data_IF_925824567182
#
_entry.id   IF_925824567182
#
_cell.length_a   1.000
_cell.length_b   1.000
_cell.length_c   1.000
_cell.angle_alpha   90.00
_cell.angle_beta   90.00
_cell.angle_gamma   90.00
#
_symmetry.space_group_name_H-M   'P 1'
#
loop_
_entity.id
_entity.type
_entity.pdbx_description
1 polymer ?
#
# COMPACT_ATOMS: atom_id res chain seq x y z
N UNK A 1 -38.08 11.00 12.96
CA UNK A 1 -39.11 10.76 13.65
C UNK A 1 -37.69 10.04 14.68
N UNK A 2 -38.49 9.23 15.81
CA UNK A 2 -37.67 8.38 17.09
C UNK A 2 -37.33 7.18 16.73
N UNK A 3 -38.09 7.05 15.52
CA UNK A 3 -38.62 5.33 15.47
C UNK A 3 -37.55 4.33 14.67
N UNK A 4 -36.20 5.06 14.30
CA UNK A 4 -35.09 4.73 13.51
C UNK A 4 -33.79 3.90 14.08
N UNK A 5 -33.67 3.37 14.85
CA UNK A 5 -33.43 2.95 15.94
C UNK A 5 -33.35 1.33 15.70
N UNK A 6 -31.97 0.26 16.16
CA UNK A 6 -31.96 -0.54 16.14
C UNK A 6 -32.94 -1.41 17.31
N UNK A 7 -34.23 -1.87 17.03
CA UNK A 7 -34.82 -2.18 17.58
C UNK A 7 -34.73 -3.77 18.06
N UNK A 8 -35.11 -4.45 19.50
CA UNK A 8 -35.00 -5.42 19.53
C UNK A 8 -35.70 -6.08 19.29
N UNK A 9 -35.17 -7.94 19.27
CA UNK A 9 -35.90 -9.16 18.50
C UNK A 9 -37.77 -9.06 18.99
N UNK A 10 -37.94 -8.94 20.33
CA UNK A 10 -39.16 -8.15 20.45
C UNK A 10 -39.90 -7.38 20.70
N UNK A 11 -39.35 -6.00 20.48
CA UNK A 11 -39.95 -4.83 19.85
C UNK A 11 -40.61 -5.60 18.39
N UNK A 12 -39.51 -6.07 17.67
CA UNK A 12 -40.27 -6.27 16.08
C UNK A 12 -41.17 -7.06 15.63
N UNK A 13 -41.19 -8.18 16.91
CA UNK A 13 -41.96 -8.79 16.59
C UNK A 13 -43.42 -8.53 17.60
N UNK A 14 -43.27 -7.80 18.15
CA UNK A 14 -44.61 -7.07 18.56
C UNK A 14 -45.59 -5.96 17.97
N UNK A 15 -44.42 -5.36 17.00
CA UNK A 15 -44.75 -4.30 16.10
C UNK A 15 -45.19 -4.89 14.53
N UNK A 16 -44.90 -6.85 14.35
CA UNK A 16 -45.58 -6.77 13.23
C UNK A 16 -46.34 -8.27 13.87
N UNK A 17 -47.03 -8.39 14.68
CA UNK A 17 -47.71 -9.21 15.82
C UNK A 17 -48.68 -9.99 14.83
N UNK A 18 -48.91 -8.87 14.06
CA UNK A 18 -50.63 -8.97 12.91
C UNK A 18 -49.74 -9.45 11.39
N UNK A 19 -48.33 -9.74 11.28
CA UNK A 19 -47.49 -10.49 10.06
C UNK A 19 -46.38 -11.31 10.77
N UNK A 20 -46.65 -12.53 11.78
CA UNK A 20 -45.47 -12.89 12.43
C UNK A 20 -44.88 -13.55 11.29
N UNK A 21 -44.90 -14.00 9.84
CA UNK A 21 -43.92 -14.16 8.85
C UNK A 21 -42.82 -13.48 8.40
N UNK A 22 -43.45 -11.64 8.80
CA UNK A 22 -42.25 -11.22 8.28
C UNK A 22 -41.45 -10.95 8.90
N UNK A 23 -41.48 -11.60 10.20
CA UNK A 23 -40.11 -11.37 11.62
C UNK A 23 -39.37 -12.66 11.16
N UNK A 24 -40.17 -13.61 10.47
CA UNK A 24 -39.38 -15.20 10.23
C UNK A 24 -38.50 -14.72 9.30
N UNK A 25 -39.32 -14.47 8.13
CA UNK A 25 -38.69 -14.54 6.84
C UNK A 25 -37.35 -13.33 6.56
N UNK A 26 -37.12 -13.23 7.91
CA UNK A 26 -35.55 -12.30 7.74
C UNK A 26 -34.85 -13.38 8.44
N UNK A 27 -35.08 -14.06 9.37
CA UNK A 27 -34.34 -15.14 9.27
C UNK A 27 -34.06 -16.11 8.15
N UNK A 28 -35.23 -16.51 7.37
CA UNK A 28 -35.12 -17.10 6.65
C UNK A 28 -33.97 -16.63 5.46
N UNK A 29 -33.88 -15.02 5.33
CA UNK A 29 -32.68 -14.10 4.09
C UNK A 29 -31.31 -14.24 4.88
N UNK A 30 -31.56 -14.09 6.56
CA UNK A 30 -30.04 -14.40 6.99
C UNK A 30 -29.41 -15.37 6.87
N UNK A 31 -29.82 -16.57 6.96
CA UNK A 31 -29.65 -18.04 6.88
C UNK A 31 -29.00 -18.32 5.48
N UNK A 32 -29.83 -18.45 4.39
CA UNK A 32 -29.21 -18.24 2.80
C UNK A 32 -28.05 -17.28 2.48
N UNK A 33 -28.11 -16.18 3.14
CA UNK A 33 -27.03 -15.33 3.32
C UNK A 33 -25.44 -15.71 3.39
N UNK A 34 -24.62 -16.47 2.48
CA UNK A 34 -23.53 -17.09 2.57
C UNK A 34 -22.53 -16.50 1.56
N UNK A 35 -21.60 -15.54 2.29
CA UNK A 35 -20.94 -14.56 1.57
C UNK A 35 -19.74 -14.38 2.07
N UNK A 36 -18.44 -15.33 1.65
CA UNK A 36 -16.99 -15.29 1.78
C UNK A 36 -16.41 -14.01 1.38
N UNK A 37 -15.77 -13.01 2.09
CA UNK A 37 -15.03 -12.11 1.78
C UNK A 37 -13.39 -12.41 2.18
N UNK A 38 -12.66 -12.40 1.04
CA UNK A 38 -10.96 -12.60 1.56
C UNK A 38 -10.44 -11.89 1.93
N UNK A 39 -9.93 -11.83 2.98
CA UNK A 39 -9.18 -10.79 3.40
C UNK A 39 -8.10 -10.88 3.71
N UNK A 40 -7.04 -9.82 3.61
CA UNK A 40 -5.29 -9.73 3.39
C UNK A 40 -5.03 -10.08 2.26
N UNK A 41 -4.91 -10.71 1.44
CA UNK A 41 -4.52 -10.71 0.31
C UNK A 41 -4.63 -9.53 -0.90
N UNK A 42 -3.28 -8.69 -0.41
CA UNK A 42 -3.58 -7.48 -1.46
C UNK A 42 -3.63 -7.83 -3.00
N UNK A 43 -4.35 -7.36 -4.14
CA UNK A 43 -4.62 -7.14 -5.15
C UNK A 43 -4.16 -6.34 -6.20
N UNK A 44 -3.08 -6.32 -6.11
CA UNK A 44 -1.82 -5.50 -6.80
C UNK A 44 -1.95 -5.24 -8.24
N UNK A 45 -2.45 -4.27 -9.23
CA UNK A 45 -2.47 -4.03 -10.47
C UNK A 45 -0.35 -4.22 -10.59
N UNK A 46 -0.17 -4.97 -11.76
CA UNK A 46 0.85 -4.66 -12.64
C UNK A 46 1.01 -3.35 -13.05
N UNK A 47 2.34 -2.90 -12.73
CA UNK A 47 2.93 -1.96 -13.65
C UNK A 47 3.05 -1.36 -14.85
N UNK A 48 1.86 -0.61 -15.72
CA UNK A 48 1.27 -1.06 -17.17
C UNK A 48 2.86 -0.44 -17.92
N UNK A 49 4.04 0.25 -17.46
CA UNK A 49 4.83 1.14 -18.31
C UNK A 49 5.82 0.71 -18.22
N UNK A 50 6.19 -0.89 -17.83
CA UNK A 50 6.98 -1.71 -17.18
C UNK A 50 7.67 -1.54 -18.84
N UNK A 51 8.97 -1.16 -19.45
CA UNK A 51 9.67 -1.41 -20.76
C UNK A 51 10.22 -2.87 -20.79
N UNK A 52 9.90 -3.12 -22.32
CA UNK A 52 9.89 -5.30 -22.26
C UNK A 52 11.14 -5.66 -21.83
N UNK A 53 12.50 -4.69 -22.05
CA UNK A 53 13.96 -5.09 -21.65
C UNK A 53 13.93 -5.96 -20.61
N UNK A 54 13.11 -5.25 -19.29
CA UNK A 54 13.21 -5.28 -18.32
C UNK A 54 12.35 -6.96 -18.26
N UNK A 55 13.08 -7.84 -17.44
CA UNK A 55 11.95 -9.56 -17.12
C UNK A 55 10.78 -9.33 -16.44
N UNK A 56 10.44 -8.28 -15.20
CA UNK A 56 9.99 -8.18 -14.10
C UNK A 56 9.76 -6.64 -13.62
N UNK A 57 8.23 -6.35 -13.09
CA UNK A 57 8.67 -4.97 -12.40
C UNK A 57 9.26 -5.25 -11.31
N UNK A 58 10.33 -5.70 -11.00
CA UNK A 58 11.23 -5.84 -9.94
C UNK A 58 12.99 -5.61 -10.11
N UNK A 59 13.26 -5.87 -11.27
CA UNK A 59 14.11 -5.35 -12.21
C UNK A 59 13.83 -4.01 -12.76
N UNK A 60 12.74 -3.82 -12.79
CA UNK A 60 12.78 -2.29 -13.69
C UNK A 60 12.30 -1.04 -12.50
N UNK A 61 12.22 -1.87 -11.38
CA UNK A 61 12.22 -1.09 -10.19
C UNK A 61 13.96 -0.60 -9.77
N UNK A 62 14.71 -1.99 -9.67
CA UNK A 62 15.78 -2.13 -9.33
C UNK A 62 16.90 -0.67 -10.34
N UNK A 63 16.75 -1.06 -11.69
CA UNK A 63 17.48 0.08 -12.12
C UNK A 63 16.43 1.33 -12.16
N UNK A 64 15.51 1.86 -12.12
CA UNK A 64 14.95 2.78 -11.53
C UNK A 64 15.52 3.71 -10.30
N UNK A 65 16.26 2.36 -9.15
CA UNK A 65 16.34 2.75 -7.92
C UNK A 65 17.71 3.23 -7.73
N UNK A 66 18.92 2.25 -8.34
CA UNK A 66 19.93 2.67 -8.87
C UNK A 66 20.11 4.07 -9.90
N UNK A 67 19.53 4.67 -10.80
CA UNK A 67 19.33 6.13 -11.21
C UNK A 67 19.20 6.93 -10.11
N UNK A 68 18.32 7.09 -9.51
CA UNK A 68 17.99 7.71 -8.04
C UNK A 68 18.40 7.93 -7.45
N UNK A 69 19.22 6.57 -6.78
CA UNK A 69 20.46 6.37 -5.85
C UNK A 69 21.62 7.87 -6.55
N UNK A 70 22.37 7.92 -8.36
CA UNK A 70 23.39 7.91 -8.44
C UNK A 70 22.67 10.26 -8.50
N UNK A 71 21.23 10.55 -8.76
CA UNK A 71 20.85 11.71 -8.62
C UNK A 71 20.98 12.50 -7.41
N UNK A 72 20.83 11.69 -5.96
CA UNK A 72 20.64 11.48 -4.70
C UNK A 72 22.03 11.91 -3.98
N UNK A 73 22.78 11.20 -3.66
CA UNK A 73 24.29 11.19 -3.59
C UNK A 73 24.94 11.04 -4.40
N UNK A 74 25.01 11.21 -5.87
CA UNK A 74 26.20 11.32 -6.38
C UNK A 74 26.74 10.13 -7.19
N UNK A 75 27.76 10.27 -7.96
CA UNK A 75 28.10 9.08 -8.92
C UNK A 75 29.12 8.09 -8.44
N UNK A 76 29.55 8.66 -7.01
CA UNK A 76 29.78 7.57 -5.91
C UNK A 76 29.38 7.51 -5.22
N UNK A 77 29.00 6.40 -4.86
CA UNK A 77 27.63 5.77 -3.81
C UNK A 77 28.91 4.98 -2.84
N UNK A 78 28.51 5.76 -1.31
CA UNK A 78 28.71 5.15 -0.17
C UNK A 78 28.51 3.57 0.26
N UNK A 79 29.34 2.67 0.44
CA UNK A 79 29.28 1.50 0.58
C UNK A 79 27.71 1.23 1.65
N UNK A 80 27.64 2.50 2.54
CA UNK A 80 26.13 2.08 3.66
C UNK A 80 25.10 2.80 3.24
N UNK A 81 25.18 3.20 1.57
CA UNK A 81 23.74 3.28 0.59
C UNK A 81 23.61 2.36 0.04
N UNK A 82 25.09 1.75 -0.89
CA UNK A 82 24.45 0.55 -1.75
C UNK A 82 24.16 -0.90 -1.26
N UNK A 83 24.30 -0.82 0.31
CA UNK A 83 23.91 -2.25 1.32
C UNK A 83 22.70 -1.80 1.46
N UNK A 84 22.44 -1.02 1.64
CA UNK A 84 20.96 -0.34 2.32
C UNK A 84 19.99 -0.53 1.06
N UNK A 85 20.12 0.24 -0.34
CA UNK A 85 19.22 -0.21 -1.31
C UNK A 85 19.18 -1.82 -1.99
N UNK A 86 20.00 -2.44 -1.82
CA UNK A 86 20.44 -3.88 -2.20
C UNK A 86 19.06 -4.47 -1.22
N UNK A 87 19.60 -4.03 0.36
CA UNK A 87 19.00 -5.21 1.45
C UNK A 87 17.43 -4.70 0.94
N UNK A 88 16.77 -3.35 0.95
CA UNK A 88 15.52 -2.77 0.41
C UNK A 88 14.81 -3.77 -0.76
N UNK A 89 15.62 -3.34 -1.34
CA UNK A 89 15.09 -3.98 -3.22
C UNK A 89 15.00 -5.75 -2.84
N UNK A 90 15.50 -6.07 -2.41
CA UNK A 90 15.77 -7.68 -1.90
C UNK A 90 14.88 -8.01 -1.34
N UNK A 91 14.07 -7.46 -0.39
CA UNK A 91 13.29 -7.31 0.90
C UNK A 91 11.69 -7.09 -0.32
N UNK A 92 11.37 -5.99 -0.77
CA UNK A 92 10.24 -5.56 -1.54
C UNK A 92 10.25 -6.73 -3.05
N UNK A 93 10.84 -6.95 -3.55
CA UNK A 93 11.03 -8.11 -4.22
C UNK A 93 10.52 -9.00 -3.84
N UNK A 94 10.97 -9.73 -2.82
CA UNK A 94 10.02 -11.48 -1.77
C UNK A 94 9.26 -11.06 -1.84
N UNK A 95 8.87 -9.66 -1.31
CA UNK A 95 7.30 -9.37 -0.63
C UNK A 95 6.27 -9.01 -2.03
N UNK A 96 7.04 -9.03 -3.22
CA UNK A 96 5.78 -9.13 -4.64
C UNK A 96 5.64 -7.41 -4.74
N UNK A 97 5.93 -6.53 -3.78
CA UNK A 97 5.48 -5.17 -3.85
C UNK A 97 5.85 -4.15 -4.98
N UNK A 98 6.99 -4.66 -5.49
CA UNK A 98 7.93 -3.85 -6.53
C UNK A 98 6.46 -2.97 -7.56
N UNK A 99 5.57 -3.64 -8.06
CA UNK A 99 4.95 -3.02 -8.49
C UNK A 99 4.39 -1.45 -8.15
N UNK A 100 4.01 -2.03 -7.00
CA UNK A 100 3.26 -1.13 -6.30
C UNK A 100 3.88 0.62 -5.89
N UNK A 101 5.78 0.07 -5.58
CA UNK A 101 6.38 1.57 -5.84
C UNK A 101 6.28 1.88 -6.82
N UNK A 102 6.91 0.97 -8.04
CA UNK A 102 6.61 1.86 -9.56
C UNK A 102 5.34 3.02 -10.07
N UNK A 103 4.15 1.97 -9.59
CA UNK A 103 2.76 2.75 -9.33
C UNK A 103 2.89 4.08 -8.86
N UNK A 104 3.29 4.27 -7.41
CA UNK A 104 3.39 5.40 -6.60
C UNK A 104 4.04 6.61 -7.02
N UNK A 105 5.49 5.86 -7.30
CA UNK A 105 6.60 6.82 -7.91
C UNK A 105 6.16 7.52 -9.49
N UNK A 106 5.05 6.89 -9.78
CA UNK A 106 5.02 7.61 -11.10
C UNK A 106 3.70 8.46 -11.28
N UNK A 107 2.68 8.10 -9.84
CA UNK A 107 2.11 8.76 -9.64
C UNK A 107 2.38 10.14 -9.36
N UNK A 108 3.73 10.18 -8.41
CA UNK A 108 4.43 11.45 -7.74
C UNK A 108 4.85 12.24 -8.82
N UNK A 109 5.89 11.42 -9.47
CA UNK A 109 6.48 11.75 -10.48
C UNK A 109 5.28 12.61 -11.97
N UNK A 110 4.42 12.35 -11.93
CA UNK A 110 3.25 13.22 -12.83
C UNK A 110 2.77 14.20 -12.02
N UNK A 111 2.32 14.42 -10.55
CA UNK A 111 1.91 15.01 -9.97
C UNK A 111 2.99 16.27 -10.05
N UNK A 112 4.41 16.26 -9.67
CA UNK A 112 5.57 17.07 -9.91
C UNK A 112 5.75 17.82 -11.50
N UNK A 113 5.28 16.98 -12.09
CA UNK A 113 5.84 17.62 -13.87
C UNK A 113 4.15 18.21 -14.01
N UNK A 114 3.24 17.80 -13.66
CA UNK A 114 1.90 18.72 -13.86
C UNK A 114 1.85 19.87 -12.59
N UNK A 115 3.15 19.97 -11.75
CA UNK A 115 2.94 21.55 -11.07
C UNK A 115 1.77 21.11 -9.69
N UNK A 116 1.12 20.03 -9.29
CA UNK A 116 0.36 19.52 -8.38
C UNK A 116 1.67 19.36 -7.08
N UNK A 117 1.36 20.08 -6.14
CA UNK A 117 1.92 20.24 -4.20
C UNK A 117 2.01 18.68 -4.21
N UNK A 118 3.05 18.09 -4.53
CA UNK A 118 3.24 16.70 -2.88
C UNK A 118 3.36 17.31 -1.69
N UNK A 119 3.10 16.35 -0.92
CA UNK A 119 4.09 16.22 0.52
C UNK A 119 5.57 15.60 0.09
N UNK A 120 6.44 16.21 1.44
CA UNK A 120 8.03 15.65 1.51
C UNK A 120 7.70 13.84 1.35
N UNK A 121 6.83 13.58 1.11
CA UNK A 121 6.24 12.22 2.24
C UNK A 121 6.15 11.76 3.36
N UNK A 122 5.67 11.17 3.76
CA UNK A 122 5.08 11.15 5.33
C UNK A 122 5.07 9.85 5.89
N UNK A 123 4.82 9.21 7.49
CA UNK A 123 4.69 7.90 7.89
C UNK A 123 6.23 7.21 7.64
N UNK A 124 5.77 5.64 7.80
CA UNK A 124 7.32 4.57 7.96
C UNK A 124 7.80 4.77 6.44
N UNK A 125 7.29 5.37 5.29
CA UNK A 125 7.81 5.33 4.04
C UNK A 125 9.15 6.07 4.21
N UNK A 126 9.60 7.14 4.71
CA UNK A 126 10.57 8.11 5.17
C UNK A 126 11.79 7.55 5.32
N UNK A 127 11.35 5.97 5.92
CA UNK A 127 12.68 5.41 6.28
C UNK A 127 13.24 4.11 5.33
N UNK A 128 12.79 4.64 3.88
CA UNK A 128 12.72 3.40 2.61
C UNK A 128 13.91 4.55 1.86
N UNK A 129 14.95 3.80 1.52
CA UNK A 129 16.18 4.66 0.86
C UNK A 129 15.49 4.35 -0.86
N UNK A 130 14.68 3.51 -1.51
CA UNK A 130 14.13 3.17 -2.63
C UNK A 130 12.98 4.11 -2.68
N UNK A 131 12.45 4.61 -1.71
CA UNK A 131 11.52 5.68 -1.89
C UNK A 131 11.97 6.76 -1.92
N UNK A 132 13.27 6.72 -1.63
CA UNK A 132 13.79 8.34 -1.51
C UNK A 132 15.11 7.95 -3.11
N UNK A 133 15.25 7.12 -3.84
CA UNK A 133 15.35 7.38 -4.93
C UNK A 133 14.55 7.47 -5.68
N UNK A 134 13.47 7.05 -6.17
CA UNK A 134 12.21 6.98 -6.55
C UNK A 134 11.78 8.50 -6.38
N UNK A 135 11.89 9.42 -5.62
CA UNK A 135 11.67 10.66 -5.06
C UNK A 135 10.52 10.74 -4.44
N UNK A 136 9.68 9.30 -4.08
CA UNK A 136 8.46 9.19 -3.46
C UNK A 136 8.24 9.97 -2.06
N UNK A 137 9.60 10.12 -1.16
CA UNK A 137 9.76 10.69 -0.23
C UNK A 137 11.07 11.64 -0.63
N UNK A 138 11.01 13.08 0.03
CA UNK A 138 12.60 13.90 -0.20
C UNK A 138 13.17 14.00 1.36
N UNK A 139 13.16 12.83 2.31
CA UNK A 139 14.05 12.84 3.10
C UNK A 139 14.96 11.68 3.08
N UNK A 140 16.36 11.87 3.25
CA UNK A 140 16.93 10.87 3.40
C UNK A 140 17.23 10.21 4.45
N UNK A 141 16.96 8.61 4.83
CA UNK A 141 16.77 8.35 5.71
C UNK A 141 17.97 7.63 6.12
N UNK A 142 19.14 7.59 5.29
CA UNK A 142 20.66 7.53 6.34
C UNK A 142 21.36 8.48 6.66
N UNK A 143 21.26 9.74 6.21
CA UNK A 143 21.64 10.62 7.05
C UNK A 143 20.77 10.97 8.33
N UNK A 144 19.56 10.47 8.61
CA UNK A 144 18.90 10.69 9.59
C UNK A 144 18.51 8.97 10.17
N UNK A 145 19.06 8.38 10.41
CA UNK A 145 19.28 7.28 10.81
C UNK A 145 18.11 6.66 10.68
N UNK A 146 17.03 6.62 9.81
CA UNK A 146 15.35 6.00 9.82
C UNK A 146 15.49 4.18 9.31
N UNK A 147 14.83 3.99 10.22
CA UNK A 147 14.52 2.38 10.13
C UNK A 147 13.32 1.83 8.89
N UNK A 148 14.26 1.10 7.58
CA UNK A 148 13.34 0.52 6.76
C UNK A 148 12.11 -0.63 7.51
N UNK A 149 12.35 -1.23 8.06
CA UNK A 149 11.94 -2.24 9.11
C UNK A 149 10.79 -1.91 10.03
N UNK A 150 10.91 -0.35 9.99
CA UNK A 150 9.39 0.25 10.81
C UNK A 150 8.55 0.35 9.45
N UNK A 151 8.76 0.90 8.22
CA UNK A 151 8.19 0.31 7.22
C UNK A 151 7.63 -0.85 6.53
N UNK A 152 8.70 -1.41 6.37
CA UNK A 152 8.25 -2.76 5.82
C UNK A 152 8.93 -3.71 6.57
N UNK A 153 8.58 -4.46 6.99
CA UNK A 153 9.35 -5.64 7.98
C UNK A 153 9.05 -7.07 7.11
N UNK A 154 10.30 -7.81 6.81
CA UNK A 154 10.52 -9.55 6.31
C UNK A 154 9.40 -9.87 7.43
N UNK A 155 9.62 -9.86 8.43
CA UNK A 155 8.91 -10.98 9.47
C UNK A 155 7.57 -10.98 9.17
N UNK A 156 7.27 -9.72 8.66
CA UNK A 156 5.74 -9.35 9.09
C UNK A 156 5.18 -8.95 7.36
N UNK A 157 4.84 -9.92 6.93
CA UNK A 157 4.15 -9.87 5.27
C UNK A 157 2.71 -8.65 6.28
N UNK A 158 2.94 -7.36 6.02
CA UNK A 158 1.80 -6.40 5.91
C UNK A 158 1.71 -5.45 4.97
N UNK A 159 0.84 -5.04 4.56
CA UNK A 159 0.80 -4.42 2.98
C UNK A 159 1.69 -2.91 3.48
N UNK A 160 2.37 -2.24 2.71
CA UNK A 160 2.96 -1.03 2.41
C UNK A 160 2.52 0.12 2.43
N UNK A 161 2.21 1.20 3.24
CA UNK A 161 1.37 2.05 3.46
C UNK A 161 2.37 3.45 2.72
N UNK A 162 1.82 3.82 1.57
CA UNK A 162 2.95 4.66 1.44
C UNK A 162 1.76 5.91 1.13
N UNK A 163 1.91 7.08 1.93
CA UNK A 163 0.87 8.43 2.22
C UNK A 163 1.27 8.97 1.38
N UNK A 164 0.57 9.40 0.16
CA UNK A 164 0.97 10.91 -0.81
C UNK A 164 0.47 11.84 0.32
#
# INVERSE_FOLDING_TARGET
GTEHYLKSAAEMRYLFRDFPEACDNTLWIAERAEVEIEFGKPQLPNYPKRPAEFADDAEYLDHLTWEGAKMRWGDVLPNVVVERIAYELQVIKNMGFASYFLIVGDLIAHAKNSGIRVGPGRGSAAGCAVAYCLRITELDPIKYDLLFERFLNPSRISMPDIDM
#
